data_IF_341210560116
#
_entry.id   IF_341210560116
#
_cell.length_a   1.000
_cell.length_b   1.000
_cell.length_c   1.000
_cell.angle_alpha   90.00
_cell.angle_beta   90.00
_cell.angle_gamma   90.00
#
_symmetry.space_group_name_H-M   'P 1'
#
loop_
_entity.id
_entity.type
_entity.pdbx_description
1 polymer ?
#
# COMPACT_ATOMS: atom_id res chain seq x y z
N UNK A 1 -11.11 -54.33 -46.94
CA UNK A 1 -11.57 -54.56 -45.85
C UNK A 1 -10.63 -53.43 -44.56
N UNK A 2 -11.53 -52.73 -44.02
CA UNK A 2 -11.36 -51.39 -43.46
C UNK A 2 -10.20 -51.54 -42.51
N UNK A 3 -9.10 -50.58 -42.24
CA UNK A 3 -8.55 -50.50 -40.69
C UNK A 3 -8.62 -48.92 -40.73
N UNK A 4 -9.18 -48.09 -39.58
CA UNK A 4 -9.39 -47.23 -39.78
C UNK A 4 -8.67 -47.17 -38.46
N UNK A 5 -7.39 -46.04 -38.09
CA UNK A 5 -6.16 -46.22 -36.87
C UNK A 5 -6.85 -44.86 -36.82
N UNK A 6 -7.98 -44.61 -35.29
CA UNK A 6 -8.35 -43.65 -34.66
C UNK A 6 -7.04 -43.08 -33.60
N UNK A 7 -6.32 -41.89 -34.33
CA UNK A 7 -5.58 -41.10 -33.39
C UNK A 7 -6.60 -39.97 -32.22
N UNK A 8 -6.57 -41.01 -31.26
CA UNK A 8 -6.63 -40.27 -29.61
C UNK A 8 -5.96 -39.10 -29.42
N UNK A 9 -6.16 -37.74 -29.86
CA UNK A 9 -5.38 -36.34 -29.80
C UNK A 9 -5.85 -35.71 -27.88
N UNK A 10 -5.25 -35.91 -27.55
CA UNK A 10 -5.17 -35.81 -26.17
C UNK A 10 -5.06 -34.58 -25.83
N UNK A 11 -6.09 -33.49 -26.01
CA UNK A 11 -6.28 -31.66 -25.62
C UNK A 11 -5.84 -31.40 -24.02
N UNK A 12 -4.29 -31.54 -23.96
CA UNK A 12 -3.72 -31.11 -22.86
C UNK A 12 -4.23 -29.65 -22.19
N UNK A 13 -5.88 -29.17 -21.89
CA UNK A 13 -5.99 -28.10 -21.31
C UNK A 13 -4.91 -27.55 -20.56
N UNK A 14 -3.71 -26.96 -20.72
CA UNK A 14 -3.01 -25.78 -19.81
C UNK A 14 -4.05 -24.80 -19.58
N UNK A 15 -4.57 -24.45 -18.14
CA UNK A 15 -4.97 -23.59 -17.92
C UNK A 15 -4.22 -22.70 -17.18
N UNK A 16 -3.28 -22.53 -18.07
CA UNK A 16 -2.66 -20.82 -17.19
C UNK A 16 -3.40 -19.51 -16.67
N UNK A 17 -3.46 -19.71 -15.56
CA UNK A 17 -4.51 -18.91 -14.62
C UNK A 17 -3.84 -17.80 -14.70
N UNK A 18 -4.50 -16.46 -15.24
CA UNK A 18 -4.34 -15.37 -15.57
C UNK A 18 -4.70 -14.81 -14.50
N UNK A 19 -4.07 -15.02 -13.61
CA UNK A 19 -3.77 -14.21 -12.12
C UNK A 19 -2.96 -12.99 -12.14
N UNK A 20 -3.50 -11.67 -11.85
CA UNK A 20 -2.70 -10.80 -11.71
C UNK A 20 -1.60 -10.66 -10.39
N UNK A 21 -0.28 -10.48 -10.70
CA UNK A 21 0.57 -11.14 -8.84
C UNK A 21 0.23 -10.73 -8.35
N UNK A 22 0.17 -11.39 -7.21
CA UNK A 22 -0.43 -10.74 -5.85
C UNK A 22 0.65 -10.54 -4.70
N UNK A 23 0.48 -9.30 -3.90
CA UNK A 23 1.80 -8.20 -3.59
C UNK A 23 1.34 -9.12 -2.10
N UNK A 24 2.31 -10.09 -1.86
CA UNK A 24 2.71 -10.47 -0.35
C UNK A 24 3.17 -9.51 0.69
N UNK A 25 2.44 -9.23 1.93
CA UNK A 25 3.26 -8.44 2.74
C UNK A 25 2.45 -8.80 4.15
N UNK A 26 3.37 -8.72 4.96
CA UNK A 26 2.81 -8.84 6.63
C UNK A 26 1.82 -7.68 7.24
N UNK A 27 0.79 -7.79 7.18
CA UNK A 27 0.60 -6.81 7.59
C UNK A 27 0.82 -6.39 9.36
N UNK A 28 0.66 -5.27 9.72
CA UNK A 28 0.31 -4.50 10.79
C UNK A 28 -1.12 -5.10 11.70
N UNK A 29 -1.02 -5.12 12.77
CA UNK A 29 -1.67 -5.44 13.82
C UNK A 29 -2.24 -4.67 15.20
N UNK A 30 -2.17 -2.97 14.74
CA UNK A 30 -2.44 -2.25 15.29
C UNK A 30 -3.59 -2.66 16.52
N UNK A 31 -3.95 -2.04 17.52
CA UNK A 31 -5.06 -2.29 18.83
C UNK A 31 -5.06 -0.70 19.15
N UNK A 32 -6.60 -0.90 19.45
CA UNK A 32 -7.26 0.37 20.50
C UNK A 32 -7.70 1.50 18.99
N UNK A 33 -7.01 2.68 19.28
CA UNK A 33 -7.18 3.91 18.59
C UNK A 33 -6.93 3.36 17.58
N UNK A 34 -5.34 3.14 17.27
CA UNK A 34 -4.69 3.14 15.78
C UNK A 34 -5.46 1.78 14.95
N UNK A 35 -5.82 0.82 15.55
CA UNK A 35 -7.20 -0.04 15.04
C UNK A 35 -8.25 0.73 14.31
N UNK A 36 -9.05 1.47 15.28
CA UNK A 36 -10.17 2.24 15.12
C UNK A 36 -9.84 3.33 13.60
N UNK A 37 -8.46 3.81 14.02
CA UNK A 37 -8.31 4.72 12.69
C UNK A 37 -8.13 4.64 11.67
N UNK A 38 -7.36 2.92 11.68
CA UNK A 38 -6.87 1.86 10.20
C UNK A 38 -7.97 2.17 9.55
N UNK A 39 -9.21 1.18 10.24
CA UNK A 39 -10.66 0.43 9.87
C UNK A 39 -10.94 1.78 9.30
N UNK A 40 -11.17 2.91 9.34
CA UNK A 40 -11.74 4.02 8.90
C UNK A 40 -11.10 4.72 7.47
N UNK A 41 -9.45 4.41 7.85
CA UNK A 41 -8.37 4.39 6.49
C UNK A 41 -9.11 4.01 5.49
N UNK A 42 -8.92 3.20 5.45
CA UNK A 42 -9.29 1.63 4.61
C UNK A 42 -10.75 1.58 4.13
N UNK A 43 -11.48 2.25 4.70
CA UNK A 43 -12.87 2.24 3.76
C UNK A 43 -13.25 3.77 2.92
N UNK A 44 -11.87 4.79 3.38
CA UNK A 44 -12.09 5.83 2.07
C UNK A 44 -10.44 6.07 1.58
N UNK A 45 -10.15 4.78 1.54
CA UNK A 45 -8.96 4.69 0.17
C UNK A 45 -9.26 4.81 -1.04
N UNK A 46 -8.17 5.33 -1.62
CA UNK A 46 -8.95 6.37 -3.04
C UNK A 46 -8.49 4.58 -3.93
N UNK A 47 -9.25 4.54 -5.32
CA UNK A 47 -9.48 3.57 -5.94
C UNK A 47 -8.09 3.58 -6.57
N UNK A 48 -7.40 4.85 -6.62
CA UNK A 48 -5.73 4.90 -7.67
C UNK A 48 -5.16 5.48 -6.79
N UNK A 49 -4.10 5.10 -7.02
CA UNK A 49 -3.23 6.49 -6.34
C UNK A 49 -1.71 6.49 -7.84
N UNK A 50 -1.68 7.74 -8.23
CA UNK A 50 -0.97 7.86 -9.49
C UNK A 50 -1.74 7.38 -10.48
N UNK A 51 -2.82 6.84 -10.82
CA UNK A 51 -3.37 6.19 -11.69
C UNK A 51 -3.07 4.81 -11.51
N UNK A 52 -2.79 4.56 -10.61
CA UNK A 52 -2.19 2.65 -10.98
C UNK A 52 -3.41 2.14 -10.11
N UNK A 53 -4.12 1.29 -10.93
CA UNK A 53 -5.06 0.46 -10.08
C UNK A 53 -4.93 -0.51 -8.64
N UNK A 54 -5.48 -0.39 -7.92
CA UNK A 54 -5.91 -1.68 -7.04
C UNK A 54 -5.01 -3.21 -7.22
N UNK A 55 -4.31 -3.56 -6.23
CA UNK A 55 -3.84 -4.35 -6.56
C UNK A 55 -4.12 -5.66 -5.06
N UNK A 56 -4.42 -6.92 -5.47
CA UNK A 56 -4.81 -7.86 -4.23
C UNK A 56 -3.46 -8.17 -3.49
N UNK A 57 -3.64 -8.25 -2.08
CA UNK A 57 -2.80 -8.11 -1.43
C UNK A 57 -3.16 -9.24 -0.18
N UNK A 58 -1.88 -10.00 -0.30
CA UNK A 58 -1.97 -11.50 0.43
C UNK A 58 -1.06 -11.34 1.89
N UNK A 59 -1.48 -11.95 3.08
CA UNK A 59 -3.12 -12.64 3.46
C UNK A 59 -4.11 -11.23 3.31
N UNK A 60 -5.35 -11.42 2.93
CA UNK A 60 -6.26 -9.89 2.88
C UNK A 60 -6.35 -9.39 4.33
N UNK A 61 -6.17 -8.23 4.53
CA UNK A 61 -6.45 -7.57 5.68
C UNK A 61 -6.80 -6.15 5.70
N UNK A 62 -7.42 -5.27 6.26
CA UNK A 62 -7.75 -4.23 7.04
C UNK A 62 -6.85 -3.32 7.05
N UNK A 63 -5.24 -3.69 7.17
CA UNK A 63 -4.22 -2.74 7.61
C UNK A 63 -3.43 -2.70 6.52
N UNK A 64 -3.52 -3.57 5.03
CA UNK A 64 -2.10 -3.67 4.36
C UNK A 64 -3.14 -3.12 2.50
N UNK A 65 -2.84 -2.15 1.55
CA UNK A 65 -3.23 -1.78 0.44
C UNK A 65 -2.08 -1.77 -0.43
N UNK A 66 -2.38 -2.18 -1.94
CA UNK A 66 -1.32 -1.87 -3.24
C UNK A 66 -2.03 -1.36 -4.24
N UNK A 67 -1.11 -0.81 -4.87
CA UNK A 67 -1.47 -0.02 -6.47
C UNK A 67 -0.31 -0.36 -6.96
N UNK A 68 -0.81 -0.94 -8.48
CA UNK A 68 0.21 -0.90 -9.57
C UNK A 68 1.28 -2.19 -9.58
N UNK A 69 2.42 -1.39 -10.63
CA UNK A 69 3.15 -2.40 -11.06
C UNK A 69 4.92 -2.21 -11.50
N UNK A 70 5.33 -2.16 -10.18
CA UNK A 70 5.54 -2.45 -9.02
C UNK A 70 4.59 -2.29 -7.78
N UNK A 71 4.63 -2.86 -6.76
CA UNK A 71 3.60 -1.83 -6.07
C UNK A 71 3.93 -1.15 -5.24
N UNK A 72 3.27 -0.09 -5.14
CA UNK A 72 2.83 1.16 -4.25
C UNK A 72 2.49 0.69 -2.80
N UNK A 73 2.84 0.79 -1.87
CA UNK A 73 2.18 -0.03 -1.12
C UNK A 73 2.20 0.73 0.39
N UNK A 74 0.43 0.13 1.05
CA UNK A 74 -0.11 1.19 1.98
C UNK A 74 -0.04 0.29 3.02
N UNK A 75 0.32 0.17 4.70
CA UNK A 75 0.34 -0.01 5.35
C UNK A 75 0.04 0.88 6.71
N UNK A 76 -0.75 0.76 7.19
CA UNK A 76 -1.36 1.26 8.83
C UNK A 76 -1.38 0.39 10.26
N UNK A 77 -0.86 1.55 10.72
CA UNK A 77 -1.00 0.93 12.18
C UNK A 77 0.74 0.34 12.56
N UNK A 78 1.81 0.81 11.53
CA UNK A 78 3.02 0.44 11.86
C UNK A 78 3.71 0.57 13.12
N UNK A 79 5.05 0.19 13.94
CA UNK A 79 5.28 1.30 14.82
C UNK A 79 5.91 2.51 14.07
N UNK A 80 6.20 2.87 15.13
CA UNK A 80 6.74 4.30 15.27
C UNK A 80 8.59 4.20 14.43
N UNK A 81 8.64 4.42 13.21
CA UNK A 81 10.10 4.34 12.52
C UNK A 81 11.34 4.90 13.69
N UNK A 82 12.12 3.88 13.50
CA UNK A 82 13.19 4.41 15.03
C UNK A 82 14.33 5.41 14.62
N UNK A 83 14.30 5.90 13.22
CA UNK A 83 14.95 7.22 12.92
C UNK A 83 14.15 8.47 12.88
N UNK A 84 13.12 8.06 13.10
CA UNK A 84 12.05 9.54 13.45
C UNK A 84 12.31 9.89 14.47
N UNK A 85 12.84 11.43 14.59
CA UNK A 85 13.26 11.95 15.78
C UNK A 85 12.78 13.19 16.05
N UNK A 86 12.55 14.05 17.29
CA UNK A 86 12.01 15.34 16.92
C UNK A 86 12.79 16.20 16.44
N UNK A 87 14.12 16.77 15.79
CA UNK A 87 14.55 17.32 14.78
C UNK A 87 14.36 16.77 13.61
N UNK A 88 13.67 15.74 12.93
CA UNK A 88 13.43 15.15 11.51
C UNK A 88 12.52 16.02 11.05
N UNK A 89 12.89 16.01 9.50
CA UNK A 89 12.47 16.74 8.71
C UNK A 89 10.93 16.56 8.74
N UNK A 90 9.78 17.47 8.87
CA UNK A 90 8.48 16.83 8.23
C UNK A 90 8.23 17.70 6.65
N UNK A 91 7.82 16.42 5.95
CA UNK A 91 7.05 16.88 4.51
C UNK A 91 6.11 17.09 4.92
N UNK A 92 5.38 18.69 4.69
CA UNK A 92 4.09 18.63 4.91
C UNK A 92 3.50 18.34 3.44
N UNK A 93 2.36 17.79 3.13
CA UNK A 93 1.84 17.50 1.88
C UNK A 93 0.11 17.36 1.98
N UNK A 94 -0.53 18.26 1.60
CA UNK A 94 -2.35 18.24 1.65
C UNK A 94 -2.64 18.37 3.33
N UNK A 95 -1.72 19.31 4.71
CA UNK A 95 -2.03 19.46 5.92
C UNK A 95 -1.89 17.93 6.49
N UNK A 96 -0.65 16.99 5.85
CA UNK A 96 -0.48 15.30 6.77
C UNK A 96 1.28 15.82 6.36
N UNK A 97 1.59 15.09 8.04
CA UNK A 97 2.70 15.60 8.23
C UNK A 97 3.48 14.24 8.37
N UNK A 98 4.91 14.50 7.21
CA UNK A 98 5.46 12.42 6.62
C UNK A 98 6.89 13.16 7.25
N UNK A 99 7.29 11.95 7.37
CA UNK A 99 9.04 11.50 7.81
C UNK A 99 8.63 10.73 6.68
N UNK A 100 9.72 11.02 5.83
CA UNK A 100 10.63 10.45 4.44
C UNK A 100 11.89 9.78 4.30
N UNK A 101 11.87 8.33 4.42
CA UNK A 101 13.37 7.64 4.28
C UNK A 101 13.26 6.94 3.00
N UNK A 102 14.89 7.28 2.18
CA UNK A 102 15.02 6.68 1.13
C UNK A 102 15.15 5.58 1.48
N UNK A 103 14.83 4.42 0.48
CA UNK A 103 14.93 2.64 0.64
C UNK A 103 15.79 2.36 -0.61
N UNK A 104 16.20 0.77 -0.67
CA UNK A 104 16.98 0.46 -1.76
C UNK A 104 16.19 0.75 -2.98
N UNK A 105 14.84 0.61 -3.33
CA UNK A 105 14.26 0.60 -4.73
C UNK A 105 13.05 1.57 -4.46
N UNK A 106 13.08 2.88 -4.13
CA UNK A 106 12.47 3.97 -3.82
C UNK A 106 12.36 4.66 -2.69
N UNK A 107 11.34 5.07 -1.98
CA UNK A 107 10.60 5.77 -0.62
C UNK A 107 10.02 5.55 0.14
N UNK A 108 10.17 5.24 1.71
CA UNK A 108 9.42 5.02 2.31
C UNK A 108 8.83 6.50 3.20
N UNK A 109 7.52 6.89 3.32
CA UNK A 109 6.83 7.81 3.69
C UNK A 109 5.73 7.45 5.12
N UNK A 110 6.40 7.99 6.24
CA UNK A 110 5.10 7.58 7.24
C UNK A 110 4.90 8.99 7.92
N UNK A 111 3.53 8.93 7.94
CA UNK A 111 2.67 9.77 8.87
C UNK A 111 3.14 10.51 10.84
N UNK A 112 3.49 11.04 10.71
CA UNK A 112 3.67 11.79 11.66
C UNK A 112 2.95 12.59 12.42
N UNK A 113 2.84 12.42 14.13
CA UNK A 113 2.27 12.91 15.17
C UNK A 113 0.62 12.61 15.08
N UNK A 114 0.22 11.52 14.65
CA UNK A 114 -1.26 10.90 14.59
C UNK A 114 -1.84 9.80 15.12
N UNK A 115 -2.98 9.06 15.32
CA UNK A 115 -3.34 8.19 16.54
C UNK A 115 -2.49 6.38 15.60
N UNK A 116 -2.26 6.90 14.16
CA UNK A 116 -1.70 5.96 13.74
C UNK A 116 -0.74 6.01 12.68
N UNK A 117 0.50 5.40 12.76
CA UNK A 117 1.24 5.60 11.90
C UNK A 117 1.18 5.25 10.57
N UNK A 118 1.07 5.51 9.58
CA UNK A 118 0.34 4.87 8.18
C UNK A 118 1.61 4.99 7.56
N UNK A 119 2.21 3.99 6.53
CA UNK A 119 3.80 3.84 5.70
C UNK A 119 3.39 4.08 4.60
N UNK A 120 3.43 4.51 3.56
CA UNK A 120 3.68 4.30 2.58
C UNK A 120 4.98 4.22 1.85
N UNK A 121 4.73 2.97 1.04
CA UNK A 121 6.40 2.61 0.18
C UNK A 121 6.33 2.69 -1.16
N UNK A 122 6.81 3.51 -1.91
CA UNK A 122 6.63 4.52 -3.29
C UNK A 122 8.14 3.73 -3.85
N UNK A 123 7.90 2.49 -5.17
CA UNK A 123 8.45 2.43 -5.78
C UNK A 123 9.74 2.93 -7.01
N UNK A 124 10.73 2.98 -6.78
CA UNK A 124 11.19 4.22 -7.62
C UNK A 124 11.25 4.75 -9.32
N UNK A 125 10.09 3.64 -9.51
CA UNK A 125 9.73 3.93 -11.14
C UNK A 125 8.49 4.37 -11.03
N UNK A 126 7.66 5.50 -9.78
CA UNK A 126 6.99 6.54 -10.12
C UNK A 126 7.50 7.63 -9.35
N UNK A 127 8.00 8.34 -10.33
CA UNK A 127 8.30 10.06 -9.67
C UNK A 127 7.71 10.95 -10.31
N UNK A 128 7.80 12.19 -9.40
CA UNK A 128 8.50 12.04 -7.96
C UNK A 128 7.65 11.41 -6.98
N UNK A 129 7.85 10.51 -6.16
CA UNK A 129 7.49 9.42 -4.78
C UNK A 129 6.49 10.16 -4.35
N UNK A 130 6.82 12.04 -3.83
CA UNK A 130 6.04 12.64 -3.01
C UNK A 130 4.39 12.45 -3.89
N UNK A 131 4.14 12.64 -5.14
CA UNK A 131 2.80 12.70 -5.76
C UNK A 131 1.63 11.47 -5.11
N UNK A 132 2.41 10.46 -4.82
CA UNK A 132 1.41 9.26 -4.26
C UNK A 132 1.09 9.67 -2.52
N UNK A 133 1.50 10.48 -2.01
CA UNK A 133 1.01 11.17 -0.98
C UNK A 133 -0.21 12.01 -1.17
N UNK A 134 -0.38 12.96 -2.11
CA UNK A 134 -1.26 13.78 -2.05
C UNK A 134 -2.57 12.94 -2.17
N UNK A 135 -2.93 11.95 -3.27
CA UNK A 135 -3.62 10.71 -3.34
C UNK A 135 -4.41 10.17 -2.39
N UNK A 136 -3.47 10.26 -1.44
CA UNK A 136 -3.78 9.40 -0.11
C UNK A 136 -4.21 10.26 0.90
N UNK A 137 -3.80 11.49 1.11
CA UNK A 137 -4.11 12.72 1.88
C UNK A 137 -5.07 12.85 2.47
N UNK A 138 -5.65 13.26 1.62
CA UNK A 138 -7.65 13.15 1.94
C UNK A 138 -8.22 12.04 2.93
N UNK A 139 -8.12 10.63 2.24
CA UNK A 139 -8.44 9.59 3.10
C UNK A 139 -7.70 9.41 4.76
N UNK A 140 -6.17 10.14 4.66
CA UNK A 140 -5.51 10.08 5.91
C UNK A 140 -6.04 11.07 6.95
N UNK A 141 -6.44 12.25 6.31
CA UNK A 141 -6.71 13.28 6.99
C UNK A 141 -8.32 13.42 7.62
N UNK A 142 -8.82 12.47 7.00
CA UNK A 142 -10.53 12.22 7.70
C UNK A 142 -10.50 10.95 8.46
N UNK A 143 -9.47 9.96 8.16
CA UNK A 143 -9.28 9.07 8.75
C UNK A 143 -8.74 8.65 10.10
N UNK A 144 -7.59 9.47 10.22
CA UNK A 144 -6.35 9.29 10.88
C UNK A 144 -6.42 10.35 11.94
N UNK A 145 -6.83 10.64 12.85
CA UNK A 145 -6.91 12.07 13.74
C UNK A 145 -5.24 12.25 13.62
N UNK A 146 -4.77 13.89 13.60
CA UNK A 146 -3.52 14.41 14.26
C UNK A 146 -3.76 14.72 15.83
N UNK A 147 -2.70 14.22 16.72
CA UNK A 147 -2.14 14.64 17.70
C UNK A 147 -1.59 15.62 18.23
N UNK A 148 -0.14 15.98 17.37
CA UNK A 148 0.93 16.65 17.28
C UNK A 148 1.28 17.13 16.14
N UNK A 149 1.10 18.37 15.21
CA UNK A 149 1.07 18.61 14.16
C UNK A 149 2.50 19.00 14.09
N UNK A 150 2.79 18.41 12.48
CA UNK A 150 4.43 19.02 12.44
C UNK A 150 4.80 20.55 12.29
N UNK A 151 3.98 21.28 12.33
CA UNK A 151 3.62 23.27 13.14
C UNK A 151 3.02 23.83 14.23
#
# INVERSE_FOLDING_TARGET
>A
MLAASLALAALGVFAAGCGEPTVRVEPPHPTGAAEAACRRLFAALPAQVLGESARVVQPASANAAAWGDPPILLRCGVHRPAKLRTSSDCLAIDHVGWFSERATRGYIFTTIGRDAYVELSVPSAYQPPSNALVDVAAAVRQAVPVRTPCV
#
